data_IF_184322210992
#
_entry.id   IF_184322210992
#
_cell.length_a   1.000
_cell.length_b   1.000
_cell.length_c   1.000
_cell.angle_alpha   90.00
_cell.angle_beta   90.00
_cell.angle_gamma   90.00
#
_symmetry.space_group_name_H-M   'P 1'
#
loop_
_entity.id
_entity.type
_entity.pdbx_description
1 polymer ?
#
# COMPACT_ATOMS: atom_id res chain seq x y z
N UNK A 1 -0.22 13.42 28.14
CA UNK A 1 0.41 14.56 27.72
C UNK A 1 -0.54 14.46 26.76
N UNK A 2 -0.90 15.51 26.37
CA UNK A 2 -1.74 15.99 24.63
C UNK A 2 -0.95 15.89 24.11
N UNK A 3 -1.83 15.22 22.69
CA UNK A 3 -0.95 14.91 21.62
C UNK A 3 0.02 16.13 21.05
N UNK A 4 -0.71 18.09 20.67
CA UNK A 4 -0.18 18.85 20.22
C UNK A 4 1.06 19.31 21.25
N UNK A 5 1.32 19.14 22.20
CA UNK A 5 2.32 19.39 23.31
C UNK A 5 3.34 18.19 22.61
N UNK A 6 3.26 17.49 22.84
CA UNK A 6 4.12 15.21 22.06
C UNK A 6 4.72 16.49 21.03
N UNK A 7 4.12 16.77 19.74
CA UNK A 7 4.52 17.21 18.30
C UNK A 7 4.71 18.40 17.75
N UNK A 8 5.06 18.86 19.02
CA UNK A 8 5.27 20.95 19.18
C UNK A 8 4.62 21.26 18.39
N UNK A 9 3.14 21.16 18.21
CA UNK A 9 2.32 21.61 17.36
C UNK A 9 0.92 22.54 18.10
N UNK A 10 0.04 23.25 17.19
CA UNK A 10 -0.90 23.78 17.62
C UNK A 10 -2.02 22.74 17.87
N UNK A 11 -3.00 23.02 18.71
CA UNK A 11 -4.52 21.79 18.33
C UNK A 11 -5.09 22.08 17.30
N UNK A 12 -4.93 23.06 16.50
CA UNK A 12 -5.94 22.68 15.07
C UNK A 12 -5.42 22.20 14.11
N UNK A 13 -3.96 22.16 13.56
CA UNK A 13 -3.33 21.11 12.85
C UNK A 13 -3.62 19.79 13.40
N UNK A 14 -3.36 19.64 14.58
CA UNK A 14 -4.29 18.29 15.20
C UNK A 14 -5.15 17.83 15.30
N UNK A 15 -6.12 18.26 15.02
CA UNK A 15 -7.84 17.88 15.56
C UNK A 15 -8.03 17.79 13.83
N UNK A 16 -7.53 18.58 12.76
CA UNK A 16 -7.59 18.80 11.71
C UNK A 16 -6.78 16.78 10.71
N UNK A 17 -5.76 16.73 11.35
CA UNK A 17 -5.18 15.78 10.98
C UNK A 17 -6.26 13.89 11.70
N UNK A 18 -6.80 14.62 13.18
CA UNK A 18 -7.02 13.64 13.76
C UNK A 18 -8.66 13.37 12.76
N UNK A 19 -9.25 14.17 12.67
CA UNK A 19 -10.60 14.15 11.48
C UNK A 19 -10.22 13.09 10.29
N UNK A 20 -9.09 13.91 9.48
CA UNK A 20 -8.82 13.13 8.29
C UNK A 20 -8.61 11.74 8.55
N UNK A 21 -7.94 11.78 9.46
CA UNK A 21 -7.47 10.05 10.16
C UNK A 21 -8.76 9.03 10.52
N UNK A 22 -10.03 10.01 11.05
CA UNK A 22 -10.69 9.42 11.17
C UNK A 22 -11.95 9.04 9.94
N UNK A 23 -11.92 10.24 8.39
CA UNK A 23 -12.38 10.02 7.77
C UNK A 23 -11.70 8.73 6.65
N UNK A 24 -10.66 8.13 7.15
CA UNK A 24 -9.63 7.53 6.36
C UNK A 24 -9.77 5.78 7.02
N UNK A 25 -10.83 6.00 8.23
CA UNK A 25 -10.98 4.36 9.17
C UNK A 25 -9.56 3.97 10.13
N UNK A 26 -8.90 4.91 10.46
CA UNK A 26 -7.19 4.90 11.09
C UNK A 26 -7.80 4.84 12.67
N UNK A 27 -8.91 5.75 13.19
CA UNK A 27 -9.33 6.37 14.55
C UNK A 27 -11.25 5.71 14.02
N UNK A 28 -11.10 5.40 15.31
CA UNK A 28 -12.82 5.22 15.54
C UNK A 28 -13.23 6.52 16.62
N UNK A 29 -14.07 6.84 16.45
CA UNK A 29 -14.38 7.91 17.54
C UNK A 29 -15.57 6.72 18.48
N UNK A 30 -15.38 6.69 20.13
CA UNK A 30 -16.60 6.11 20.86
C UNK A 30 -16.81 7.31 21.57
N UNK A 31 -18.32 7.09 21.21
CA UNK A 31 -19.21 8.31 22.31
C UNK A 31 -20.53 7.79 23.06
N UNK A 32 -19.50 7.92 24.42
CA UNK A 32 -20.27 7.36 25.86
C UNK A 32 -21.11 8.57 26.27
N UNK A 33 -22.54 8.70 26.07
CA UNK A 33 -23.67 9.62 26.82
C UNK A 33 -22.33 10.48 27.63
N UNK A 34 -22.14 11.75 27.95
CA UNK A 34 -21.80 12.66 28.75
C UNK A 34 -20.30 12.77 28.94
N UNK A 35 -19.84 11.59 28.02
CA UNK A 35 -18.41 11.65 28.02
C UNK A 35 -17.77 12.93 26.93
N UNK A 36 -16.27 13.31 27.13
CA UNK A 36 -15.63 13.56 26.39
C UNK A 36 -15.59 12.44 24.84
N UNK A 37 -15.51 12.62 23.82
CA UNK A 37 -15.83 11.50 22.72
C UNK A 37 -14.22 10.68 22.61
N UNK A 38 -14.19 9.75 23.14
CA UNK A 38 -12.35 8.75 22.72
C UNK A 38 -12.34 8.29 21.51
N UNK A 39 -11.04 8.96 21.37
CA UNK A 39 -10.51 8.53 19.65
C UNK A 39 -9.62 7.16 20.32
N UNK A 40 -10.04 6.09 19.41
CA UNK A 40 -9.15 4.68 19.33
C UNK A 40 -8.69 4.25 17.81
N UNK A 41 -7.56 4.20 17.66
CA UNK A 41 -7.08 3.36 16.40
C UNK A 41 -8.00 2.17 16.08
N UNK A 42 -8.14 2.11 14.84
CA UNK A 42 -8.89 1.03 14.70
C UNK A 42 -8.61 -0.18 14.46
N UNK A 43 -9.32 -1.41 14.99
CA UNK A 43 -8.54 -2.62 15.30
C UNK A 43 -8.15 -3.09 13.97
N UNK A 44 -7.47 -3.71 13.55
CA UNK A 44 -7.49 -4.71 12.19
C UNK A 44 -7.87 -5.73 12.39
N UNK A 45 -8.37 -6.61 11.55
CA UNK A 45 -9.28 -7.54 11.05
C UNK A 45 -9.04 -8.12 9.66
N UNK A 46 -9.33 -9.68 9.54
CA UNK A 46 -8.94 -10.28 8.79
C UNK A 46 -10.32 -10.24 7.14
N UNK A 47 -11.04 -9.43 7.76
CA UNK A 47 -12.22 -9.50 6.63
C UNK A 47 -11.91 -7.86 6.16
N UNK A 48 -11.59 -6.90 7.20
CA UNK A 48 -11.25 -5.56 6.55
C UNK A 48 -9.98 -5.75 5.70
N UNK A 49 -8.80 -6.37 6.44
CA UNK A 49 -7.47 -7.21 5.42
C UNK A 49 -8.28 -7.73 4.24
N UNK A 50 -8.89 -8.90 3.68
CA UNK A 50 -9.82 -9.29 2.63
C UNK A 50 -10.21 -7.81 1.56
N UNK A 51 -10.93 -7.21 1.93
CA UNK A 51 -11.50 -5.92 1.67
C UNK A 51 -10.73 -5.26 0.79
N UNK A 52 -9.75 -5.01 1.89
CA UNK A 52 -8.64 -3.90 1.25
C UNK A 52 -8.19 -4.05 0.31
N UNK A 53 -7.26 -5.50 -0.02
CA UNK A 53 -6.51 -6.24 -0.45
C UNK A 53 -7.60 -6.87 -2.26
N UNK A 54 -8.66 -7.21 -1.59
CA UNK A 54 -9.31 -7.16 -3.40
C UNK A 54 -9.73 -6.05 -3.79
N UNK A 55 -9.76 -4.86 -3.24
CA UNK A 55 -10.22 -3.47 -3.70
C UNK A 55 -8.67 -2.92 -4.78
N UNK A 56 -7.44 -3.11 -3.55
CA UNK A 56 -6.16 -2.78 -4.32
C UNK A 56 -6.05 -3.62 -5.78
N UNK A 57 -5.88 -4.71 -5.63
CA UNK A 57 -5.77 -6.09 -6.45
C UNK A 57 -6.89 -5.28 -8.21
N UNK A 58 -7.66 -4.89 -7.78
CA UNK A 58 -8.69 -4.90 -9.06
C UNK A 58 -7.95 -3.12 -9.94
N UNK A 59 -7.62 -1.95 -8.41
CA UNK A 59 -7.76 -1.21 -8.72
C UNK A 59 -5.68 -1.02 -9.48
N UNK A 60 -5.17 -1.68 -9.23
CA UNK A 60 -4.06 -2.19 -9.69
C UNK A 60 -4.16 -2.87 -11.08
N UNK A 61 -4.78 -4.01 -10.99
CA UNK A 61 -5.35 -4.57 -12.06
C UNK A 61 -5.71 -3.59 -13.46
N UNK A 62 -6.61 -2.44 -13.03
CA UNK A 62 -6.71 -1.71 -13.97
C UNK A 62 -5.92 -1.24 -14.88
N UNK A 63 -4.46 -0.41 -13.75
CA UNK A 63 -3.97 -0.16 -14.27
C UNK A 63 -2.76 -0.85 -15.09
N UNK A 64 -2.45 -2.32 -14.94
CA UNK A 64 -1.92 -2.60 -15.47
C UNK A 64 -2.61 -2.95 -16.83
N UNK A 65 -3.70 -3.44 -16.93
CA UNK A 65 -4.21 -3.54 -18.01
C UNK A 65 -4.25 -2.36 -19.26
N UNK A 66 -4.48 -0.85 -18.33
CA UNK A 66 -3.84 0.23 -19.28
C UNK A 66 -2.60 0.17 -19.57
N UNK A 67 -1.26 0.09 -19.23
CA UNK A 67 -0.08 -0.24 -19.03
C UNK A 67 0.13 -1.26 -20.45
N UNK A 68 -0.65 -2.50 -20.24
CA UNK A 68 -0.47 -3.19 -21.32
C UNK A 68 -0.39 -2.70 -22.80
N UNK A 69 -1.42 -1.53 -22.65
CA UNK A 69 -2.09 -0.63 -24.45
C UNK A 69 -1.19 0.42 -24.48
N UNK A 70 -0.28 0.68 -23.74
CA UNK A 70 0.76 2.11 -24.19
C UNK A 70 1.39 1.27 -25.43
N UNK A 71 2.24 2.66 -26.34
CA UNK A 71 2.64 2.60 -26.90
C UNK A 71 4.08 1.87 -26.70
N UNK A 72 4.88 1.04 -27.88
CA UNK A 72 5.71 -0.24 -27.54
C UNK A 72 7.32 0.32 -26.51
N UNK A 73 7.99 1.71 -26.54
CA UNK A 73 8.38 2.33 -26.35
C UNK A 73 8.17 2.59 -24.92
N UNK A 74 7.33 3.19 -24.33
CA UNK A 74 6.72 3.42 -23.07
C UNK A 74 6.78 2.42 -22.37
N UNK A 75 5.63 1.00 -22.69
CA UNK A 75 5.63 0.13 -22.13
C UNK A 75 6.84 -0.53 -21.89
N UNK A 76 7.99 -1.14 -23.19
CA UNK A 76 8.98 -1.85 -22.66
C UNK A 76 10.25 -0.88 -21.88
N UNK A 77 10.17 0.18 -21.41
CA UNK A 77 10.25 1.24 -20.10
C UNK A 77 10.03 0.16 -18.61
N UNK A 78 8.90 0.12 -18.56
CA UNK A 78 8.01 0.40 -17.38
C UNK A 78 8.50 -1.54 -17.25
N UNK A 79 8.37 -2.46 -18.42
CA UNK A 79 8.33 -3.77 -18.34
C UNK A 79 10.47 -4.06 -17.88
N UNK A 80 10.79 -3.04 -18.05
CA UNK A 80 12.43 -3.66 -17.53
C UNK A 80 12.52 -3.21 -16.27
N UNK A 81 11.55 -1.66 -15.67
CA UNK A 81 12.01 -1.48 -14.52
C UNK A 81 11.01 -2.75 -13.41
N UNK A 82 9.91 -2.87 -13.95
CA UNK A 82 9.55 -4.32 -13.34
C UNK A 82 10.26 -5.14 -12.57
N UNK A 83 11.19 -5.51 -13.78
CA UNK A 83 11.77 -6.68 -13.62
C UNK A 83 13.29 -6.44 -13.10
N UNK A 84 13.35 -5.19 -13.22
CA UNK A 84 14.81 -4.60 -12.31
C UNK A 84 14.24 -4.65 -10.61
N UNK A 85 13.29 -4.25 -10.29
CA UNK A 85 12.29 -4.17 -9.13
C UNK A 85 12.14 -5.68 -8.56
N UNK A 86 11.69 -6.41 -9.60
CA UNK A 86 11.23 -7.82 -9.08
C UNK A 86 12.62 -8.70 -8.61
N UNK A 87 13.77 -8.61 -9.64
CA UNK A 87 14.83 -9.46 -9.63
C UNK A 87 15.47 -8.74 -8.05
N UNK A 88 15.35 -7.70 -7.71
CA UNK A 88 16.23 -7.24 -6.12
C UNK A 88 15.03 -8.36 -5.41
N UNK A 89 13.72 -8.08 -5.39
CA UNK A 89 12.85 -8.90 -4.23
C UNK A 89 13.41 -10.36 -4.21
N UNK A 90 13.51 -11.40 -5.53
CA UNK A 90 13.72 -12.56 -6.05
C UNK A 90 15.74 -12.73 -5.13
N UNK A 91 16.68 -12.04 -5.23
CA UNK A 91 17.87 -11.28 -4.22
C UNK A 91 17.47 -12.10 -2.69
N UNK A 92 16.76 -11.10 -2.23
CA UNK A 92 16.46 -11.30 -0.70
C UNK A 92 15.13 -12.68 -1.00
N UNK A 93 14.56 -12.96 -1.38
CA UNK A 93 13.77 -13.85 -1.15
C UNK A 93 14.79 -15.41 -0.94
N UNK A 94 15.71 -15.52 -1.72
CA UNK A 94 16.87 -16.41 -1.84
C UNK A 94 17.93 -16.08 -0.67
N UNK A 95 17.99 -15.28 -0.71
CA UNK A 95 19.36 -15.00 0.71
C UNK A 95 18.47 -15.38 2.04
N UNK A 96 16.96 -15.26 2.25
CA UNK A 96 16.32 -15.57 3.61
C UNK A 96 16.78 -14.76 4.45
N UNK A 97 17.04 -13.57 4.25
CA UNK A 97 17.32 -12.57 5.82
C UNK A 97 17.68 -11.24 4.80
N UNK A 98 15.98 -10.44 4.72
CA UNK A 98 15.60 -9.47 3.98
C UNK A 98 15.65 -8.87 4.95
N UNK A 99 16.05 -7.08 4.74
CA UNK A 99 15.13 -6.16 5.69
C UNK A 99 13.75 -5.94 5.77
N UNK A 100 12.94 -6.03 6.25
CA UNK A 100 11.21 -6.07 5.76
C UNK A 100 11.01 -4.50 5.81
N UNK A 101 11.54 -3.76 5.99
CA UNK A 101 11.30 -2.26 5.18
C UNK A 101 11.72 -2.67 4.13
N UNK A 102 12.77 -2.97 3.79
CA UNK A 102 13.84 -3.15 2.02
C UNK A 102 12.55 -3.40 0.80
N UNK A 103 12.16 -4.76 1.59
CA UNK A 103 10.98 -5.72 0.79
C UNK A 103 9.96 -4.98 0.81
N UNK A 104 9.48 -3.81 1.74
CA UNK A 104 8.29 -3.27 1.77
C UNK A 104 8.39 -2.40 0.27
N UNK A 105 9.45 -1.58 0.67
CA UNK A 105 9.89 -0.66 -0.40
C UNK A 105 9.79 -0.84 -1.71
N UNK A 106 10.31 -2.08 -1.98
CA UNK A 106 10.59 -2.86 -3.43
C UNK A 106 9.34 -3.14 -3.80
N UNK A 107 8.00 -3.69 -3.12
CA UNK A 107 6.96 -4.70 -3.58
C UNK A 107 6.18 -3.11 -3.26
N UNK A 108 5.65 -2.23 -2.77
CA UNK A 108 5.03 -0.55 -3.04
C UNK A 108 5.75 -0.01 -4.16
N UNK A 109 7.32 0.45 -4.13
CA UNK A 109 7.64 0.55 -5.72
C UNK A 109 7.45 0.00 -6.96
N UNK A 110 7.57 -1.62 -7.31
CA UNK A 110 6.75 -2.15 -7.99
C UNK A 110 4.99 -1.65 -8.53
N UNK A 111 4.48 -2.17 -7.53
CA UNK A 111 3.13 -1.46 -7.81
C UNK A 111 2.63 -0.24 -8.66
N UNK A 112 3.32 0.64 -8.05
CA UNK A 112 3.08 1.88 -7.39
C UNK A 112 3.78 2.36 -9.24
N UNK A 113 4.90 1.94 -9.42
CA UNK A 113 5.60 1.82 -11.02
C UNK A 113 3.89 2.06 -12.43
N UNK A 114 3.60 0.63 -11.94
CA UNK A 114 2.24 -0.08 -12.45
C UNK A 114 1.16 1.08 -12.92
N UNK A 115 0.97 1.55 -11.35
CA UNK A 115 -0.37 2.86 -11.26
C UNK A 115 0.10 3.91 -11.73
N UNK A 116 1.34 4.50 -11.90
CA UNK A 116 1.96 5.79 -12.38
C UNK A 116 2.09 6.13 -13.83
N UNK A 117 2.00 4.86 -14.38
CA UNK A 117 2.31 4.46 -16.01
C UNK A 117 0.86 4.43 -16.41
N UNK A 118 0.42 3.65 -16.22
CA UNK A 118 -1.16 2.86 -16.56
C UNK A 118 -2.10 3.93 -16.14
N UNK A 119 -1.95 4.29 -15.15
CA UNK A 119 -3.15 4.85 -14.67
C UNK A 119 -3.67 6.16 -15.06
N UNK A 120 -5.08 6.74 -14.97
CA UNK A 120 -5.11 8.11 -15.11
C UNK A 120 -5.64 8.83 -14.12
N UNK A 121 -5.77 10.11 -13.69
CA UNK A 121 -5.55 10.91 -12.54
C UNK A 121 -6.79 10.17 -11.10
N UNK A 122 -8.20 10.10 -11.98
CA UNK A 122 -9.03 9.53 -11.31
C UNK A 122 -8.42 8.23 -10.34
N UNK A 123 -8.07 7.51 -11.36
CA UNK A 123 -7.43 6.12 -10.82
C UNK A 123 -6.57 5.95 -9.93
N UNK A 124 -5.27 7.00 -10.28
CA UNK A 124 -4.13 7.19 -9.06
C UNK A 124 -4.85 7.55 -8.08
N UNK A 125 -6.04 8.71 -7.90
CA UNK A 125 -6.32 9.13 -6.89
C UNK A 125 -7.17 8.20 -5.94
N UNK A 126 -7.88 6.94 -6.34
CA UNK A 126 -8.52 5.95 -5.54
C UNK A 126 -7.28 5.35 -4.94
N UNK A 127 -6.38 4.80 -5.62
CA UNK A 127 -5.09 4.15 -5.19
C UNK A 127 -4.55 4.37 -4.11
N UNK A 128 -4.34 5.97 -3.92
CA UNK A 128 -3.60 6.76 -3.35
C UNK A 128 -3.92 6.61 -1.71
N UNK A 129 -5.61 6.48 -2.24
CA UNK A 129 -7.03 6.80 -0.78
C UNK A 129 -6.76 5.21 -0.11
N UNK A 130 -6.46 4.35 -1.07
CA UNK A 130 -6.79 2.68 -0.77
C UNK A 130 -5.51 2.06 0.24
N UNK A 131 -4.62 2.13 -0.57
CA UNK A 131 -3.18 1.43 -0.53
C UNK A 131 -2.20 1.60 0.39
N UNK A 132 -2.64 2.65 0.85
CA UNK A 132 -1.89 3.27 2.67
C UNK A 132 -2.51 2.43 4.02
N UNK A 133 -4.21 2.18 3.48
CA UNK A 133 -4.80 1.41 4.95
C UNK A 133 -4.10 0.04 4.83
N UNK A 134 -3.75 -0.47 3.66
CA UNK A 134 -3.08 -1.88 3.59
C UNK A 134 -1.32 -2.10 4.30
N UNK A 135 -0.77 -1.29 4.55
CA UNK A 135 0.60 -0.89 4.81
C UNK A 135 0.12 -1.98 6.57
N UNK A 136 -0.42 -0.89 7.26
CA UNK A 136 -0.74 -1.95 8.90
C UNK A 136 -0.66 -3.28 8.58
N UNK A 137 -1.51 -3.94 7.85
CA UNK A 137 -1.33 -5.19 7.88
C UNK A 137 0.06 -5.74 7.42
N UNK A 138 0.75 -4.88 6.38
CA UNK A 138 1.91 -5.56 6.07
C UNK A 138 3.19 -5.18 7.27
N UNK A 139 2.68 -4.37 7.49
CA UNK A 139 3.87 -4.34 9.26
C UNK A 139 3.56 -5.41 10.05
N UNK A 140 1.98 -5.80 10.94
CA UNK A 140 1.82 -6.40 11.19
C UNK A 140 2.26 -8.45 11.12
N UNK A 141 2.05 -8.49 9.49
CA UNK A 141 2.50 -9.74 9.10
C UNK A 141 4.08 -9.96 8.25
N UNK A 142 4.82 -8.89 8.98
CA UNK A 142 5.50 -8.76 8.05
C UNK A 142 6.72 -10.02 7.90
N UNK A 143 6.43 -10.91 9.10
CA UNK A 143 7.63 -12.18 8.92
C UNK A 143 6.73 -13.34 8.32
N UNK A 144 5.78 -13.01 8.04
CA UNK A 144 4.84 -14.65 7.42
C UNK A 144 4.86 -13.72 5.75
N UNK A 145 4.90 -12.48 5.50
CA UNK A 145 5.16 -11.79 4.02
C UNK A 145 6.41 -12.21 3.54
N UNK A 146 7.70 -12.37 4.39
CA UNK A 146 8.99 -12.44 4.11
C UNK A 146 9.53 -13.42 4.29
N UNK A 147 8.39 -14.85 4.81
CA UNK A 147 8.62 -15.89 4.31
C UNK A 147 8.17 -17.05 3.18
N UNK A 148 6.91 -16.00 2.90
CA UNK A 148 6.24 -16.29 1.48
C UNK A 148 6.97 -15.53 0.24
N UNK A 149 7.94 -14.66 0.35
CA UNK A 149 8.91 -13.66 -0.46
C UNK A 149 8.33 -14.57 -1.90
N UNK A 150 9.12 -14.98 -2.53
CA UNK A 150 9.12 -16.06 -3.44
C UNK A 150 7.62 -15.86 -4.22
N UNK A 151 6.55 -16.22 -3.71
CA UNK A 151 5.54 -16.19 -3.67
C UNK A 151 4.89 -14.88 -4.72
N UNK A 152 5.36 -13.67 -4.10
CA UNK A 152 5.20 -12.58 -4.31
C UNK A 152 6.20 -12.38 -6.28
N UNK A 153 7.13 -13.31 -5.57
CA UNK A 153 8.47 -12.92 -6.88
C UNK A 153 7.32 -13.48 -8.26
N UNK A 154 7.15 -15.00 -7.73
CA UNK A 154 5.94 -15.68 -8.74
C UNK A 154 5.36 -14.97 -9.70
N UNK A 155 3.87 -14.14 -8.70
CA UNK A 155 3.11 -13.91 -8.83
C UNK A 155 3.77 -12.19 -9.96
N UNK A 156 4.48 -11.33 -9.88
CA UNK A 156 4.84 -10.56 -10.32
C UNK A 156 5.45 -10.47 -11.75
N UNK A 157 5.99 -12.13 -11.36
CA UNK A 157 6.63 -12.48 -13.43
C UNK A 157 5.31 -12.62 -13.84
N UNK A 158 4.26 -12.78 -13.52
CA UNK A 158 2.58 -13.43 -14.34
C UNK A 158 2.02 -11.98 -14.95
N UNK A 159 2.52 -11.20 -13.87
CA UNK A 159 2.06 -9.59 -13.47
C UNK A 159 2.64 -8.79 -14.85
N UNK A 160 4.50 -8.70 -15.09
CA UNK A 160 5.35 -8.25 -16.00
C UNK A 160 4.71 -9.16 -16.85
N UNK A 161 4.91 -10.31 -17.53
CA UNK A 161 4.88 -11.27 -18.38
C UNK A 161 2.92 -10.84 -19.59
N UNK A 162 1.98 -10.06 -18.29
CA UNK A 162 0.79 -9.87 -18.65
C UNK A 162 1.04 -8.24 -19.63
N UNK A 163 1.82 -7.46 -18.60
CA UNK A 163 1.97 -6.40 -19.50
C UNK A 163 2.41 -6.04 -20.77
N UNK A 164 3.45 -7.19 -20.94
CA UNK A 164 4.66 -7.14 -21.95
C UNK A 164 4.06 -7.25 -23.59
#
# INVERSE_FOLDING_TARGET
ADLADRLAVSRTPVRAALHRLQQQGYILVSSRRGSKAKLTVTPLTHEDARELYSIVGHVEGLAARASASLEPQARGSLVERLKELNERLRELATAGRGDPNVIFDLDISFHQAIVDTGAGPRLRTLHAAIKPQTERYWRLYASSIVDQLGLSVDEHVVIIESIA
#
